data_IF_095788679202
#
_entry.id   IF_095788679202
#
_cell.length_a   1.000
_cell.length_b   1.000
_cell.length_c   1.000
_cell.angle_alpha   90.00
_cell.angle_beta   90.00
_cell.angle_gamma   90.00
#
_symmetry.space_group_name_H-M   'P 1'
#
loop_
_entity.id
_entity.type
_entity.pdbx_description
1 polymer ?
#
# COMPACT_ATOMS: atom_id res chain seq x y z
N UNK A 1 3.26 1.80 -4.23
CA UNK A 1 2.84 1.17 -6.06
C UNK A 1 2.28 -0.49 -6.00
N UNK A 2 1.55 -0.19 -7.06
CA UNK A 2 1.35 -1.15 -7.80
C UNK A 2 1.18 -1.27 -8.94
N UNK A 3 1.44 -2.59 -9.90
CA UNK A 3 1.13 -2.47 -11.25
C UNK A 3 -0.64 -2.68 -11.67
N UNK A 4 -1.11 -2.44 -12.71
CA UNK A 4 -2.38 -2.76 -13.22
C UNK A 4 -2.84 -4.39 -13.17
N UNK A 5 -1.89 -5.03 -13.37
CA UNK A 5 -2.39 -6.63 -12.70
C UNK A 5 -2.07 -6.73 -11.72
N UNK A 6 -2.14 -6.03 -10.60
CA UNK A 6 -1.97 -6.19 -9.21
C UNK A 6 -3.89 -6.36 -8.89
N UNK A 7 -4.76 -4.86 -9.20
CA UNK A 7 -5.81 -4.73 -9.72
C UNK A 7 -6.51 -5.42 -9.62
N UNK A 8 -6.43 -6.82 -10.23
CA UNK A 8 -7.04 -8.17 -10.21
C UNK A 8 -7.27 -9.42 -8.72
N UNK A 9 -6.54 -8.71 -7.99
CA UNK A 9 -6.47 -9.19 -6.62
C UNK A 9 -8.07 -8.74 -5.67
N UNK A 10 -8.22 -8.98 -5.24
CA UNK A 10 -9.78 -9.13 -4.14
C UNK A 10 -8.84 -8.01 -3.12
N UNK A 11 -8.02 -8.93 -2.44
CA UNK A 11 -7.04 -8.17 -1.48
C UNK A 11 -7.05 -6.18 -1.41
N UNK A 12 -6.83 -6.05 -3.04
CA UNK A 12 -6.56 -4.70 -2.87
C UNK A 12 -8.04 -3.88 -3.00
N UNK A 13 -8.96 -4.52 -3.09
CA UNK A 13 -10.53 -3.72 -3.03
C UNK A 13 -10.70 -3.92 -1.58
N UNK A 14 -10.24 -4.73 -1.02
CA UNK A 14 -11.00 -5.03 0.52
C UNK A 14 -9.86 -3.99 1.31
N UNK A 15 -8.61 -3.62 1.17
CA UNK A 15 -7.68 -2.69 1.74
C UNK A 15 -8.22 -0.86 0.81
N UNK A 16 -8.91 -1.05 -0.06
CA UNK A 16 -9.14 0.12 -0.68
C UNK A 16 -10.74 0.45 0.19
N UNK A 17 -11.48 -0.55 0.42
CA UNK A 17 -13.09 0.01 1.04
C UNK A 17 -11.95 0.43 2.51
N UNK A 18 -11.16 -0.39 3.40
CA UNK A 18 -11.10 -0.91 4.94
C UNK A 18 -10.03 1.07 4.71
N UNK A 19 -9.27 1.48 3.85
CA UNK A 19 -8.61 2.62 4.00
C UNK A 19 -9.55 3.65 4.03
N UNK A 20 -10.42 3.79 2.99
CA UNK A 20 -11.96 4.59 3.35
C UNK A 20 -12.21 4.97 4.48
N UNK A 21 -12.71 3.58 4.71
CA UNK A 21 -13.37 3.68 6.17
C UNK A 21 -12.82 4.15 7.51
N UNK A 22 -11.53 4.02 7.52
CA UNK A 22 -10.49 4.53 8.92
C UNK A 22 -10.23 5.65 8.26
N UNK A 23 -10.54 6.45 7.01
CA UNK A 23 -10.12 7.69 6.58
C UNK A 23 -8.40 7.72 6.43
N UNK A 24 -7.78 7.24 5.86
CA UNK A 24 -6.24 7.26 5.79
C UNK A 24 -6.10 8.09 4.80
N UNK A 25 -6.14 8.96 4.98
CA UNK A 25 -6.01 9.95 4.04
C UNK A 25 -4.35 10.40 3.63
N UNK A 26 -3.85 9.73 4.61
CA UNK A 26 -1.90 9.77 4.30
C UNK A 26 -1.31 8.21 3.56
N UNK A 27 -2.45 8.04 2.78
CA UNK A 27 -2.22 6.77 2.03
C UNK A 27 -2.74 7.07 0.52
N UNK A 28 -1.55 7.18 -0.15
CA UNK A 28 -1.52 7.37 -1.45
C UNK A 28 -1.07 5.90 -2.10
N UNK A 29 -1.69 5.70 -3.20
CA UNK A 29 -1.88 4.23 -3.92
C UNK A 29 -1.52 5.04 -5.67
N UNK A 30 -0.30 4.72 -6.36
CA UNK A 30 0.24 4.50 -7.47
C UNK A 30 0.60 3.64 -8.08
N UNK A 31 -0.63 3.65 -8.92
CA UNK A 31 -1.34 2.23 -10.21
C UNK A 31 -0.12 2.42 -11.00
N UNK A 32 0.71 1.70 -11.74
CA UNK A 32 0.85 1.63 -13.13
C UNK A 32 0.27 1.26 -14.30
N UNK A 33 -0.62 1.29 -15.18
CA UNK A 33 -0.76 1.01 -15.57
C UNK A 33 -0.67 0.98 -17.19
N UNK A 34 0.49 -0.23 -17.23
CA UNK A 34 1.20 -0.22 -18.33
C UNK A 34 0.90 -1.42 -19.57
N UNK A 35 -0.98 -1.88 -19.09
CA UNK A 35 -1.41 -2.71 -19.86
C UNK A 35 -0.95 -4.17 -19.86
N UNK A 36 0.13 -4.62 -19.49
CA UNK A 36 0.70 -5.60 -19.99
C UNK A 36 1.10 -6.56 -18.45
N UNK A 37 0.17 -7.53 -18.50
CA UNK A 37 0.62 -8.58 -17.29
C UNK A 37 1.73 -9.33 -17.63
N UNK A 38 1.80 -10.48 -16.71
CA UNK A 38 3.23 -11.49 -17.00
C UNK A 38 3.06 -12.27 -18.71
N UNK A 39 1.55 -12.61 -19.01
CA UNK A 39 2.04 -13.56 -20.07
C UNK A 39 0.51 -13.13 -21.45
N UNK A 40 -0.18 -12.09 -20.85
CA UNK A 40 -1.10 -11.29 -21.63
C UNK A 40 -1.11 -10.00 -20.94
N UNK A 41 -2.03 -9.73 -22.20
CA UNK A 41 -2.76 -8.15 -21.44
C UNK A 41 -3.43 -8.37 -20.18
N UNK A 42 -3.21 -7.08 -19.39
CA UNK A 42 -3.73 -7.21 -18.32
C UNK A 42 -5.45 -7.04 -18.40
N UNK A 43 -6.62 -7.49 -17.35
CA UNK A 43 -8.23 -7.69 -17.79
C UNK A 43 -8.33 -6.52 -18.28
N UNK A 44 -8.07 -4.83 -17.63
CA UNK A 44 -8.77 -3.50 -18.10
C UNK A 44 -8.15 -2.82 -19.05
N UNK A 45 -6.89 -3.77 -19.19
CA UNK A 45 -5.67 -2.97 -19.96
C UNK A 45 -4.99 -1.27 -19.84
N UNK A 46 -5.44 -0.20 -20.63
CA UNK A 46 -5.08 1.10 -20.74
C UNK A 46 -7.25 2.07 -20.26
N UNK A 47 -8.03 1.03 -19.93
CA UNK A 47 -9.28 1.88 -19.84
C UNK A 47 -8.99 2.29 -17.79
N UNK A 48 -8.50 3.30 -18.26
CA UNK A 48 -8.53 4.30 -17.24
C UNK A 48 -9.27 4.77 -16.18
N UNK A 49 -10.63 5.14 -17.42
CA UNK A 49 -11.72 5.05 -16.85
C UNK A 49 -12.44 4.33 -16.00
N UNK A 50 -12.41 3.02 -16.06
CA UNK A 50 -12.79 1.88 -15.02
C UNK A 50 -12.13 1.95 -13.72
N UNK A 51 -10.20 1.85 -13.94
CA UNK A 51 -9.61 1.87 -13.00
C UNK A 51 -10.73 3.03 -12.39
N UNK A 52 -10.37 4.66 -12.27
CA UNK A 52 -11.00 5.41 -11.70
C UNK A 52 -12.23 5.17 -11.35
N UNK A 53 -13.69 4.85 -12.05
CA UNK A 53 -14.33 4.88 -11.27
C UNK A 53 -14.48 3.50 -9.86
N UNK A 54 -14.01 2.76 -10.02
CA UNK A 54 -13.40 1.63 -9.07
C UNK A 54 -12.99 2.43 -7.59
N UNK A 55 -11.81 2.91 -8.01
CA UNK A 55 -11.56 3.81 -6.56
C UNK A 55 -12.63 4.96 -6.21
N UNK A 56 -12.78 5.48 -6.62
CA UNK A 56 -14.01 6.34 -6.51
C UNK A 56 -15.49 5.55 -5.65
N UNK A 57 -15.74 4.57 -6.12
CA UNK A 57 -16.84 3.80 -5.80
C UNK A 57 -16.31 3.49 -4.27
N UNK A 58 -15.01 3.31 -3.58
CA UNK A 58 -14.52 3.02 -2.68
C UNK A 58 -14.05 4.55 -1.82
N UNK A 59 -14.74 5.21 -2.36
CA UNK A 59 -14.45 6.91 -1.37
C UNK A 59 -13.15 7.58 -1.67
N UNK A 60 -12.42 6.82 -2.51
CA UNK A 60 -11.15 7.98 -2.97
C UNK A 60 -10.88 8.56 -3.77
N UNK A 61 -9.99 9.57 -3.56
CA UNK A 61 -10.07 10.95 -4.41
C UNK A 61 -8.94 10.08 -5.59
N UNK A 62 -8.88 10.48 -6.93
CA UNK A 62 -7.98 10.18 -7.95
C UNK A 62 -7.76 11.31 -8.88
N UNK A 63 -6.44 10.65 -9.36
CA UNK A 63 -5.99 11.35 -10.59
C UNK A 63 -5.24 10.59 -12.13
N UNK A 64 -6.22 10.90 -13.05
CA UNK A 64 -5.45 10.19 -14.02
C UNK A 64 -4.18 11.24 -14.54
N UNK A 65 -3.01 10.37 -14.78
CA UNK A 65 -2.10 10.93 -15.74
C UNK A 65 -1.30 10.44 -16.41
N UNK A 66 -0.74 11.15 -17.32
CA UNK A 66 0.51 10.37 -18.03
C UNK A 66 1.77 9.65 -17.35
N UNK A 67 2.00 8.92 -16.86
CA UNK A 67 2.99 8.37 -16.40
C UNK A 67 4.59 8.81 -16.77
N UNK A 68 4.72 9.50 -17.70
CA UNK A 68 5.94 9.49 -18.63
C UNK A 68 5.85 11.01 -18.40
N UNK A 69 4.98 11.69 -18.40
CA UNK A 69 5.12 13.16 -18.00
C UNK A 69 5.51 13.51 -15.99
N UNK A 70 6.65 13.85 -16.31
CA UNK A 70 7.12 14.01 -14.99
C UNK A 70 6.39 15.46 -14.21
N UNK A 71 5.91 16.39 -14.56
CA UNK A 71 5.52 17.17 -14.01
C UNK A 71 3.90 17.19 -13.76
N UNK A 72 3.46 16.31 -14.61
CA UNK A 72 1.96 15.49 -13.99
C UNK A 72 2.29 14.74 -12.84
N UNK A 73 3.36 13.76 -12.84
CA UNK A 73 3.41 13.28 -11.49
C UNK A 73 3.91 13.92 -10.43
N UNK A 74 4.55 15.03 -10.51
CA UNK A 74 4.63 15.62 -9.43
C UNK A 74 3.27 16.48 -8.82
N UNK A 75 2.59 17.25 -9.85
CA UNK A 75 1.60 17.29 -9.58
C UNK A 75 0.66 16.73 -8.80
N UNK A 76 0.34 15.76 -9.60
CA UNK A 76 -0.80 14.43 -8.60
C UNK A 76 -0.15 13.75 -7.09
N UNK A 77 1.46 13.64 -7.36
CA UNK A 77 1.75 13.41 -5.80
C UNK A 77 1.54 14.78 -4.73
N UNK A 78 1.65 16.13 -5.43
CA UNK A 78 1.31 17.61 -4.64
C UNK A 78 -0.49 17.65 -4.31
N UNK A 79 -1.23 16.88 -5.23
CA UNK A 79 -2.60 16.82 -4.68
C UNK A 79 -3.02 16.12 -3.91
N UNK A 80 -2.43 14.74 -3.95
CA UNK A 80 -2.30 13.08 -2.95
C UNK A 80 -2.12 13.77 -2.01
N UNK A 81 -1.11 14.63 -1.60
CA UNK A 81 -0.47 14.86 -0.03
C UNK A 81 -1.26 16.08 0.52
N UNK A 82 -2.54 17.16 0.04
CA UNK A 82 -3.10 17.66 0.51
C UNK A 82 -4.84 17.19 0.26
N UNK A 83 -4.67 16.15 0.07
CA UNK A 83 -5.75 15.20 -0.12
C UNK A 83 -6.26 14.97 1.19
N UNK A 84 -7.57 14.95 1.97
CA UNK A 84 -8.83 14.57 2.62
C UNK A 84 -8.94 13.34 2.85
N UNK A 85 -9.11 12.33 1.99
CA UNK A 85 -9.04 10.69 2.19
C UNK A 85 -7.75 10.43 1.11
N UNK A 86 -8.25 9.14 1.41
CA UNK A 86 -6.95 8.32 0.41
C UNK A 86 -7.26 8.46 -1.17
N UNK A 87 -5.91 8.66 -1.75
CA UNK A 87 -5.84 9.24 -2.91
C UNK A 87 -5.38 8.22 -4.15
N UNK A 88 -5.55 7.82 -5.21
CA UNK A 88 -5.11 6.82 -6.40
C UNK A 88 -4.78 7.52 -7.70
N UNK A 89 -3.46 7.32 -7.81
CA UNK A 89 -2.89 7.97 -8.81
C UNK A 89 -2.73 7.26 -9.75
N UNK A 90 -3.80 7.19 -11.02
CA UNK A 90 -3.91 6.33 -11.99
C UNK A 90 -2.55 6.83 -13.38
N UNK A 91 -1.26 6.35 -13.28
CA UNK A 91 -0.33 6.68 -14.22
C UNK A 91 -0.63 5.53 -15.23
N UNK A 92 -0.91 6.60 -16.03
CA UNK A 92 -0.63 5.71 -17.95
C UNK A 92 0.93 5.23 -18.18
N UNK A 93 1.54 4.28 -18.37
CA UNK A 93 2.80 4.20 -19.06
C UNK A 93 2.76 3.34 -20.18
N UNK A 94 3.72 2.93 -20.50
CA UNK A 94 4.34 2.14 -21.64
C UNK A 94 5.22 1.10 -21.08
N UNK A 95 4.92 -0.11 -21.19
CA UNK A 95 6.31 -1.43 -20.29
C UNK A 95 7.13 -1.21 -21.65
N UNK A 96 8.49 -1.10 -21.15
CA UNK A 96 9.44 -0.89 -21.91
C UNK A 96 9.81 0.55 -22.56
N UNK A 97 9.24 1.68 -21.87
CA UNK A 97 9.09 3.14 -23.10
C UNK A 97 10.54 3.66 -23.03
N UNK A 98 10.67 3.97 -24.35
CA UNK A 98 12.33 3.96 -24.78
C UNK A 98 13.14 3.20 -25.39
N UNK A 99 12.82 2.08 -25.54
CA UNK A 99 13.71 0.85 -25.71
C UNK A 99 12.47 0.48 -27.03
N UNK A 100 12.89 1.24 -28.02
CA UNK A 100 12.23 0.75 -29.33
C UNK A 100 11.90 -1.21 -29.85
N UNK A 101 12.91 -1.61 -29.24
CA UNK A 101 12.74 -3.05 -29.57
C UNK A 101 11.58 -3.36 -28.50
N UNK A 102 11.56 -2.90 -27.82
CA UNK A 102 10.38 -3.96 -26.15
C UNK A 102 9.36 -2.91 -25.94
N UNK A 103 9.65 -1.85 -26.81
CA UNK A 103 8.68 -0.85 -26.24
C UNK A 103 7.20 -1.21 -26.47
N UNK A 104 6.14 -1.20 -25.57
CA UNK A 104 5.07 -1.85 -25.47
C UNK A 104 4.41 -3.43 -26.21
N UNK A 105 5.54 -4.23 -25.77
CA UNK A 105 5.84 -5.83 -26.52
C UNK A 105 5.91 -6.46 -25.34
N UNK A 106 4.48 -7.49 -25.62
CA UNK A 106 4.27 -8.81 -25.02
C UNK A 106 5.66 -9.48 -24.78
N UNK A 107 5.82 -10.23 -23.46
CA UNK A 107 6.76 -11.73 -23.90
C UNK A 107 8.13 -11.00 -22.86
N UNK A 108 8.42 -9.69 -22.95
CA UNK A 108 9.34 -9.72 -22.03
C UNK A 108 9.22 -9.15 -20.77
N UNK A 109 8.16 -9.76 -19.87
CA UNK A 109 8.71 -9.96 -18.44
C UNK A 109 9.24 -11.09 -18.01
N UNK A 110 10.64 -10.42 -17.18
CA UNK A 110 11.44 -11.25 -16.67
C UNK A 110 12.53 -11.66 -17.59
N UNK A 111 12.49 -11.22 -18.64
CA UNK A 111 13.30 -11.68 -19.82
C UNK A 111 14.81 -10.91 -19.68
N UNK A 112 15.57 -11.22 -19.83
CA UNK A 112 17.06 -10.29 -20.36
C UNK A 112 16.87 -9.68 -21.87
N UNK A 113 17.52 -9.15 -22.18
CA UNK A 113 17.42 -8.51 -23.62
C UNK A 113 19.21 -9.52 -24.34
N UNK A 114 18.84 -9.88 -24.96
CA UNK A 114 19.79 -10.70 -26.09
C UNK A 114 20.86 -9.40 -26.55
N UNK A 115 22.19 -9.83 -26.35
CA UNK A 115 23.16 -8.04 -26.55
C UNK A 115 22.75 -7.34 -27.35
N UNK A 116 22.84 -7.78 -28.36
CA UNK A 116 22.51 -6.74 -29.76
C UNK A 116 21.38 -6.09 -29.46
N UNK A 117 20.41 -6.50 -29.24
CA UNK A 117 19.26 -5.48 -28.31
C UNK A 117 19.24 -4.66 -27.14
N UNK A 118 20.23 -5.20 -26.30
CA UNK A 118 20.53 -4.24 -25.23
C UNK A 118 21.46 -3.46 -25.55
N UNK A 119 22.57 -3.36 -26.37
CA UNK A 119 23.09 -2.59 -27.04
C UNK A 119 22.59 -1.64 -27.64
N UNK A 120 21.10 -1.76 -28.46
CA UNK A 120 20.43 -0.99 -29.07
C UNK A 120 19.60 0.24 -28.04
N UNK A 121 19.33 -0.79 -27.23
CA UNK A 121 18.16 -0.07 -26.30
C UNK A 121 19.36 0.75 -25.17
N UNK A 122 20.61 0.67 -24.98
CA UNK A 122 21.45 1.34 -24.22
C UNK A 122 21.46 2.81 -25.40
N UNK A 123 22.22 2.41 -26.23
CA UNK A 123 22.53 3.65 -27.31
C UNK A 123 20.72 4.65 -27.17
N UNK A 124 19.10 4.28 -27.28
CA UNK A 124 18.68 4.76 -27.39
C UNK A 124 17.66 5.58 -25.91
N UNK A 125 17.91 4.90 -24.97
CA UNK A 125 17.83 5.58 -23.27
C UNK A 125 18.89 6.04 -23.28
N UNK A 126 20.04 6.55 -23.64
CA UNK A 126 21.11 7.46 -23.07
C UNK A 126 21.21 8.85 -23.24
N UNK A 127 21.10 9.65 -22.56
CA UNK A 127 20.72 11.02 -22.70
C UNK A 127 22.05 11.54 -23.05
N UNK A 128 21.40 13.10 -23.78
CA UNK A 128 22.32 13.85 -24.55
C UNK A 128 23.24 14.12 -23.43
N UNK A 129 24.74 14.67 -23.88
CA UNK A 129 25.26 15.23 -22.97
C UNK A 129 25.26 16.36 -22.35
N UNK A 130 24.86 17.19 -22.38
CA UNK A 130 23.53 18.20 -21.27
C UNK A 130 22.74 17.59 -20.19
N UNK A 131 21.78 16.95 -20.52
CA UNK A 131 21.27 15.78 -19.67
C UNK A 131 21.89 14.78 -18.55
N UNK A 132 23.02 14.54 -19.22
CA UNK A 132 24.16 14.16 -18.56
C UNK A 132 24.72 14.79 -17.01
N UNK A 133 25.08 16.03 -18.17
CA UNK A 133 26.08 16.68 -17.14
C UNK A 133 25.04 17.39 -15.88
N UNK A 134 23.68 17.55 -15.97
CA UNK A 134 22.96 18.35 -15.47
C UNK A 134 22.62 16.90 -14.43
N UNK A 135 22.26 15.98 -14.90
CA UNK A 135 22.09 14.56 -13.80
C UNK A 135 23.56 14.73 -12.89
N UNK A 136 24.42 14.53 -13.19
CA UNK A 136 25.72 14.53 -12.11
C UNK A 136 25.45 15.59 -11.58
N UNK A 137 24.97 16.94 -11.85
CA UNK A 137 24.80 17.66 -10.41
C UNK A 137 23.42 18.13 -9.72
N UNK A 138 22.88 16.62 -10.18
CA UNK A 138 21.50 16.25 -9.26
C UNK A 138 22.28 16.17 -7.90
N UNK A 139 21.53 16.87 -7.05
CA UNK A 139 21.88 16.54 -5.15
C UNK A 139 21.09 15.07 -4.93
N UNK A 140 21.96 14.11 -4.46
CA UNK A 140 21.16 12.72 -3.49
C UNK A 140 20.71 13.29 -2.84
N UNK A 141 19.67 13.48 -1.81
CA UNK A 141 19.11 13.56 -0.82
C UNK A 141 19.39 12.80 -0.38
N UNK A 142 20.59 12.98 1.29
CA UNK A 142 20.27 11.96 2.02
C UNK A 142 19.18 10.77 2.38
N UNK A 143 19.33 9.59 2.88
CA UNK A 143 18.11 8.80 3.16
C UNK A 143 17.71 10.01 4.41
N UNK A 144 15.66 9.67 4.50
CA UNK A 144 15.66 10.71 5.42
C UNK A 144 15.30 9.80 6.71
N UNK A 145 16.34 10.16 7.20
CA UNK A 145 16.67 9.62 9.00
C UNK A 145 15.20 9.89 9.29
N UNK A 146 14.45 9.59 9.14
CA UNK A 146 13.48 9.77 10.26
C UNK A 146 13.58 9.50 11.66
N UNK A 147 13.77 9.90 13.13
CA UNK A 147 13.86 9.57 14.36
C UNK A 147 12.86 8.46 14.12
N UNK A 148 13.24 7.15 14.42
CA UNK A 148 12.27 5.90 15.10
C UNK A 148 11.96 6.51 16.29
N UNK A 149 10.77 6.16 16.82
CA UNK A 149 10.05 6.03 17.85
C UNK A 149 11.15 5.54 19.06
N UNK A 150 11.27 6.11 19.90
CA UNK A 150 12.16 5.98 21.31
C UNK A 150 11.40 4.39 21.39
N UNK A 151 12.12 3.38 21.94
CA UNK A 151 11.19 1.60 21.88
C UNK A 151 11.02 1.82 22.96
N UNK A 152 9.29 1.60 23.28
CA UNK A 152 8.78 1.83 24.58
C UNK A 152 9.28 0.16 25.09
N UNK A 153 9.70 -0.12 26.30
CA UNK A 153 10.05 -0.98 27.24
C UNK A 153 8.46 -1.41 27.45
N UNK A 154 8.11 -2.90 27.51
CA UNK A 154 6.88 -3.23 27.81
C UNK A 154 6.85 -3.52 29.30
N UNK A 155 6.27 -3.09 30.25
CA UNK A 155 5.82 -3.48 31.81
C UNK A 155 5.39 -5.02 31.46
N UNK A 156 6.10 -5.43 33.05
CA UNK A 156 5.76 -6.79 32.87
C UNK A 156 3.99 -6.93 33.06
N UNK A 157 3.24 -7.69 32.37
CA UNK A 157 1.39 -7.69 32.26
C UNK A 157 1.30 -8.36 33.80
N UNK A 158 -0.05 -7.79 34.60
CA UNK A 158 -0.48 -8.09 35.93
C UNK A 158 -1.74 -8.91 34.98
N UNK A 159 -1.30 -10.56 34.78
CA UNK A 159 -1.93 -11.28 34.30
C UNK A 159 -3.31 -11.78 34.97
N UNK A 160 -4.74 -12.41 34.88
CA UNK A 160 -5.40 -12.77 35.57
C UNK A 160 -5.32 -13.89 36.46
N UNK A 161 -5.36 -13.83 37.65
CA UNK A 161 -5.38 -15.44 38.47
C UNK A 161 -6.45 -16.19 38.49
N UNK A 162 -6.15 -17.06 38.56
CA UNK A 162 -7.77 -18.49 39.15
C UNK A 162 -7.34 -19.18 40.25
N UNK A 163 -8.26 -19.37 41.11
CA UNK A 163 -7.68 -20.32 41.81
C UNK A 163 -8.29 -21.88 41.04
N UNK A 164 -7.30 -22.81 42.04
CA UNK A 164 -7.28 -24.54 41.91
C UNK A 164 -9.64 -24.99 41.94
N UNK A 165 -9.89 -25.04 40.39
CA UNK A 165 -11.22 -25.42 41.05
C UNK A 165 -12.23 -24.00 40.68
N UNK A 166 -12.25 -23.22 40.02
CA UNK A 166 -12.70 -22.39 39.71
C UNK A 166 -13.14 -22.75 37.87
N UNK A 167 -14.51 -22.80 37.85
CA UNK A 167 -14.74 -22.68 36.49
C UNK A 167 -14.81 -21.31 35.45
N UNK A 168 -14.02 -21.27 34.51
CA UNK A 168 -13.86 -19.60 34.02
C UNK A 168 -13.87 -20.55 32.07
N UNK A 169 -14.80 -19.59 31.37
CA UNK A 169 -14.75 -20.08 29.94
C UNK A 169 -13.53 -19.23 29.53
N UNK A 170 -12.60 -19.90 28.99
CA UNK A 170 -11.35 -19.82 27.92
C UNK A 170 -11.59 -18.50 27.47
N UNK A 171 -12.57 -18.02 26.40
CA UNK A 171 -13.07 -16.86 26.02
C UNK A 171 -12.44 -15.77 26.88
N UNK A 172 -13.33 -15.95 28.04
CA UNK A 172 -13.25 -14.64 29.02
C UNK A 172 -11.55 -14.56 29.41
N UNK A 173 -11.14 -15.48 30.16
CA UNK A 173 -10.04 -15.55 30.75
C UNK A 173 -8.90 -14.99 29.04
N UNK A 174 -9.41 -15.27 27.86
CA UNK A 174 -8.94 -14.53 26.46
C UNK A 174 -9.03 -13.26 26.63
N UNK A 175 -9.93 -12.46 26.97
CA UNK A 175 -10.63 -10.97 27.14
C UNK A 175 -9.44 -10.54 28.26
N UNK A 176 -10.21 -10.97 29.29
CA UNK A 176 -8.81 -10.50 30.44
C UNK A 176 -7.38 -10.26 30.00
N UNK A 177 -6.70 -11.27 29.39
CA UNK A 177 -5.24 -11.39 29.38
C UNK A 177 -5.17 -10.37 28.18
N UNK A 178 -6.02 -9.98 27.37
CA UNK A 178 -5.43 -9.60 26.23
C UNK A 178 -5.81 -7.98 26.65
N UNK A 179 -6.52 -7.64 27.89
CA UNK A 179 -6.24 -5.98 28.53
C UNK A 179 -5.01 -5.96 28.95
N UNK A 180 -4.95 -7.18 29.74
CA UNK A 180 -3.53 -6.90 30.68
C UNK A 180 -2.20 -6.78 29.92
N UNK A 181 -2.45 -7.70 28.83
CA UNK A 181 -1.40 -7.17 27.86
C UNK A 181 -1.17 -6.20 27.11
N UNK A 182 -2.13 -5.25 26.30
CA UNK A 182 -2.50 -4.47 26.22
C UNK A 182 -2.42 -3.22 27.20
N UNK A 183 -2.38 -3.27 28.67
CA UNK A 183 -1.94 -2.27 30.15
C UNK A 183 -0.63 -2.47 29.69
N UNK A 184 0.02 -2.85 29.52
CA UNK A 184 1.49 -3.35 30.16
C UNK A 184 2.86 -2.84 28.45
N UNK A 185 1.85 -2.91 27.10
CA UNK A 185 2.59 -2.50 26.30
C UNK A 185 1.70 -1.92 25.24
N UNK A 186 1.87 -0.45 25.53
CA UNK A 186 1.44 0.36 24.37
C UNK A 186 1.32 -0.19 22.49
N UNK A 187 2.25 -0.65 22.03
CA UNK A 187 2.19 -1.69 20.92
C UNK A 187 1.33 -2.81 20.78
N UNK A 188 0.37 -3.17 21.52
CA UNK A 188 -0.72 -4.20 21.33
C UNK A 188 -1.58 -3.91 21.05
N UNK A 189 -2.26 -3.98 19.87
CA UNK A 189 -3.25 -3.94 18.97
C UNK A 189 -4.12 -5.41 19.00
N UNK A 190 -5.82 -5.01 18.85
CA UNK A 190 -6.24 -6.23 18.60
C UNK A 190 -7.11 -6.14 17.58
N UNK A 191 -7.16 -6.63 16.12
CA UNK A 191 -7.81 -7.24 15.65
C UNK A 191 -8.91 -7.77 15.80
N UNK A 192 -10.01 -7.58 14.90
CA UNK A 192 -11.57 -8.66 15.28
C UNK A 192 -12.16 -8.40 13.96
N UNK A 193 -12.87 -9.57 13.57
CA UNK A 193 -13.81 -10.01 12.46
C UNK A 193 -15.47 -9.90 12.57
N UNK A 194 -15.86 -9.25 13.57
CA UNK A 194 -16.78 -9.30 13.71
C UNK A 194 -17.25 -10.35 15.12
N UNK A 195 -16.63 -10.90 15.70
CA UNK A 195 -17.17 -11.66 16.59
C UNK A 195 -16.28 -11.42 18.29
N UNK A 196 -15.97 -10.30 18.34
CA UNK A 196 -15.39 -9.33 19.71
C UNK A 196 -16.49 -9.30 20.79
N UNK A 197 -17.89 -10.09 20.69
CA UNK A 197 -19.18 -10.12 21.92
C UNK A 197 -18.63 -11.60 22.00
N UNK A 198 -18.45 -12.40 21.43
CA UNK A 198 -18.20 -14.07 21.05
C UNK A 198 -16.86 -14.07 21.90
N UNK A 199 -16.07 -13.62 21.57
CA UNK A 199 -14.59 -13.78 21.91
C UNK A 199 -13.96 -12.87 23.24
N UNK A 200 -14.54 -11.81 23.52
CA UNK A 200 -14.48 -10.94 24.89
C UNK A 200 -12.83 -10.06 24.58
N UNK A 201 -12.57 -9.76 23.12
CA UNK A 201 -12.52 -9.22 22.71
C UNK A 201 -13.06 -7.46 22.82
N UNK A 202 -13.85 -7.63 22.90
CA UNK A 202 -14.68 -6.58 23.33
C UNK A 202 -14.40 -5.33 24.44
N UNK A 203 -13.36 -6.33 25.59
CA UNK A 203 -12.91 -5.89 26.74
C UNK A 203 -11.65 -5.05 26.61
N UNK A 204 -10.99 -5.22 25.79
CA UNK A 204 -9.83 -4.64 24.79
C UNK A 204 -10.39 -3.30 24.37
N UNK A 205 -11.40 -3.80 23.16
CA UNK A 205 -11.82 -2.17 23.03
C UNK A 205 -12.86 -1.22 23.87
N UNK A 206 -13.10 -1.56 24.76
CA UNK A 206 -13.35 -0.65 25.97
C UNK A 206 -12.04 -0.40 26.62
N UNK A 207 -11.28 -1.08 26.92
CA UNK A 207 -9.74 -0.25 27.37
C UNK A 207 -9.12 0.57 26.70
N UNK A 208 -9.02 0.08 25.29
CA UNK A 208 -8.14 0.75 24.41
C UNK A 208 -8.58 0.79 23.11
N UNK A 209 -9.43 2.02 22.98
CA UNK A 209 -10.21 2.19 21.96
C UNK A 209 -9.82 2.76 20.20
N UNK A 210 -8.64 3.67 20.88
CA UNK A 210 -7.82 3.50 19.48
C UNK A 210 -6.31 2.22 19.52
N UNK A 211 -6.41 1.43 20.04
CA UNK A 211 -6.00 0.08 19.27
C UNK A 211 -6.23 -1.24 19.00
N UNK A 212 -7.72 -1.04 18.88
CA UNK A 212 -8.56 -1.83 18.29
C UNK A 212 -8.77 -1.47 17.09
N UNK A 213 -9.00 -2.25 16.29
CA UNK A 213 -9.30 -2.52 14.82
C UNK A 213 -10.15 -3.68 14.22
N UNK A 214 -11.64 -3.25 14.12
CA UNK A 214 -12.68 -3.95 13.40
C UNK A 214 -12.61 -3.90 11.73
N UNK A 215 -12.23 -4.94 11.75
CA UNK A 215 -11.91 -5.82 10.23
C UNK A 215 -12.87 -6.11 9.31
N UNK A 216 -14.47 -6.51 10.13
CA UNK A 216 -15.77 -6.64 9.37
C UNK A 216 -15.47 -8.00 9.45
N UNK A 217 -16.79 -8.55 8.78
CA UNK A 217 -16.61 -9.88 8.19
C UNK A 217 -15.69 -9.99 7.03
N UNK A 218 -15.10 -10.44 6.56
CA UNK A 218 -13.81 -10.52 5.49
C UNK A 218 -14.35 -12.03 4.62
#
# INVERSE_FOLDING_TARGET
LMGDGETAEGAVWEAAAFACHYGLNNLIALVDINRQGQSQPTMLQHDLQTYRARFEAFGWQTAVIDGHDMAAVLDALTAAQAAERPFAILARTLKGKGASAVEDKEGWHGKPLPPDLAEQAIAELTPPPDLQAAAAQLRVLPPYDAPLPEPVAPETPSLPTYTLGQEVATREAYGDALVALGNADPRIYALDGDVKNSTFAEKFLKAHPDRFVECFIA
#
